data_IF_610514724364
#
_entry.id   IF_610514724364
#
_cell.length_a   1.000
_cell.length_b   1.000
_cell.length_c   1.000
_cell.angle_alpha   90.00
_cell.angle_beta   90.00
_cell.angle_gamma   90.00
#
_symmetry.space_group_name_H-M   'P 1'
#
loop_
_entity.id
_entity.type
_entity.pdbx_description
1 polymer ?
#
# COMPACT_ATOMS: atom_id res chain seq x y z
N UNK A 1 23.33 -58.23 37.11
CA UNK A 1 23.62 -57.44 36.23
C UNK A 1 24.11 -55.98 36.43
N UNK A 2 25.45 -55.62 37.03
CA UNK A 2 25.55 -54.85 37.72
C UNK A 2 26.45 -53.44 36.53
N UNK A 3 25.92 -52.37 36.68
CA UNK A 3 26.17 -51.10 35.85
C UNK A 3 27.49 -51.15 35.70
N UNK A 4 28.14 -51.11 34.28
CA UNK A 4 29.64 -50.33 34.71
C UNK A 4 29.48 -48.51 34.20
N UNK A 5 30.58 -47.94 35.33
CA UNK A 5 30.58 -46.77 35.56
C UNK A 5 31.85 -46.31 35.44
N UNK A 6 32.17 -46.71 34.16
CA UNK A 6 33.42 -45.99 33.81
C UNK A 6 33.50 -44.77 32.82
N UNK A 7 34.16 -43.22 33.04
CA UNK A 7 33.96 -41.87 32.29
C UNK A 7 34.44 -42.50 30.87
N UNK A 8 34.45 -41.88 29.49
CA UNK A 8 34.40 -41.85 28.71
C UNK A 8 36.07 -41.15 28.65
N UNK A 9 36.81 -41.84 27.48
CA UNK A 9 38.04 -41.16 27.12
C UNK A 9 37.94 -39.43 26.72
N UNK A 10 39.13 -38.70 26.78
CA UNK A 10 39.14 -37.77 26.29
C UNK A 10 39.62 -37.57 24.56
N UNK A 11 38.66 -36.73 23.81
CA UNK A 11 38.80 -36.40 22.68
C UNK A 11 40.26 -35.65 22.22
N UNK A 12 40.57 -35.83 21.36
CA UNK A 12 42.47 -35.26 21.44
C UNK A 12 41.71 -34.61 19.87
N UNK A 13 42.37 -33.30 20.32
CA UNK A 13 42.85 -31.91 19.20
C UNK A 13 43.53 -32.23 17.86
N UNK A 14 43.03 -32.29 17.16
CA UNK A 14 43.85 -31.97 16.05
C UNK A 14 43.79 -31.31 14.49
N UNK A 15 44.72 -30.35 15.27
CA UNK A 15 44.90 -28.95 14.39
C UNK A 15 44.44 -29.09 12.84
N UNK A 16 43.90 -28.16 12.20
CA UNK A 16 44.39 -27.75 10.31
C UNK A 16 43.80 -26.78 10.20
N UNK A 17 45.28 -26.01 9.96
CA UNK A 17 45.07 -24.43 9.22
C UNK A 17 45.04 -24.85 7.92
N UNK A 18 44.38 -23.59 6.98
CA UNK A 18 44.46 -23.25 5.74
C UNK A 18 45.53 -21.92 5.64
N UNK A 19 46.78 -22.28 4.59
CA UNK A 19 47.70 -21.52 4.36
C UNK A 19 47.27 -20.92 3.07
N UNK A 20 47.76 -19.77 2.28
CA UNK A 20 47.29 -18.88 1.78
C UNK A 20 47.55 -19.37 -0.18
N UNK A 21 46.53 -18.37 -0.64
CA UNK A 21 46.47 -18.19 -2.03
C UNK A 21 46.65 -17.05 -2.86
N UNK A 22 47.45 -17.09 -3.69
CA UNK A 22 48.10 -15.38 -3.93
C UNK A 22 47.40 -14.50 -4.95
N UNK A 23 47.60 -13.13 -4.97
CA UNK A 23 46.93 -12.26 -5.33
C UNK A 23 48.26 -12.22 -6.73
N UNK A 24 47.87 -11.98 -8.28
CA UNK A 24 48.00 -11.06 -9.08
C UNK A 24 47.18 -11.16 -10.69
N UNK A 25 46.50 -9.95 -10.98
CA UNK A 25 46.88 -9.45 -12.12
C UNK A 25 45.76 -10.39 -13.06
N UNK A 26 44.90 -9.82 -13.78
CA UNK A 26 44.89 -9.00 -15.20
C UNK A 26 43.64 -8.47 -15.43
N UNK A 27 43.60 -7.28 -15.49
CA UNK A 27 43.28 -6.07 -16.00
C UNK A 27 41.70 -6.05 -16.66
N UNK A 28 40.99 -4.67 -16.13
CA UNK A 28 40.05 -3.74 -16.53
C UNK A 28 39.29 -4.18 -18.29
N UNK A 29 38.48 -4.28 -18.47
CA UNK A 29 37.91 -3.87 -19.57
C UNK A 29 36.65 -3.39 -19.44
N UNK A 30 36.29 -1.79 -19.45
CA UNK A 30 35.39 -0.99 -19.79
C UNK A 30 35.09 -0.91 -20.74
N UNK A 31 33.63 -1.43 -20.90
CA UNK A 31 32.84 -0.66 -22.39
C UNK A 31 31.84 -0.54 -22.22
N UNK A 32 31.58 0.56 -22.71
CA UNK A 32 30.05 1.48 -22.72
C UNK A 32 29.21 0.82 -23.68
N UNK A 33 28.01 0.25 -22.94
CA UNK A 33 26.97 0.24 -24.73
C UNK A 33 25.43 0.91 -23.98
N UNK A 34 25.85 2.75 -23.75
CA UNK A 34 24.73 3.50 -23.93
C UNK A 34 24.06 3.53 -25.39
N UNK A 35 22.82 4.02 -25.99
CA UNK A 35 22.29 4.25 -27.19
C UNK A 35 21.55 3.42 -27.86
N UNK A 36 20.54 2.50 -27.79
CA UNK A 36 19.43 1.87 -29.00
C UNK A 36 18.30 1.78 -28.16
N UNK A 37 17.33 2.64 -27.60
CA UNK A 37 16.16 2.59 -27.11
C UNK A 37 15.58 4.06 -27.28
N UNK A 38 15.78 4.92 -27.93
CA UNK A 38 15.40 6.39 -28.01
C UNK A 38 14.64 6.47 -29.61
N UNK A 39 14.68 5.84 -30.62
CA UNK A 39 14.40 6.69 -31.76
C UNK A 39 12.97 5.69 -32.43
N UNK A 40 12.33 4.96 -31.78
CA UNK A 40 11.23 4.82 -32.29
C UNK A 40 9.57 5.18 -31.46
N UNK A 41 9.94 6.29 -30.46
CA UNK A 41 8.87 6.51 -30.21
C UNK A 41 8.09 8.49 -30.49
N UNK A 42 9.34 8.57 -31.26
CA UNK A 42 9.28 10.22 -31.99
C UNK A 42 8.99 10.40 -33.65
N UNK A 43 9.03 8.94 -33.60
CA UNK A 43 8.46 8.92 -35.19
C UNK A 43 7.07 8.51 -35.28
N UNK A 44 5.76 8.43 -33.97
CA UNK A 44 4.66 8.41 -34.15
C UNK A 44 3.62 9.32 -33.60
N UNK A 45 4.30 10.31 -32.98
CA UNK A 45 4.14 11.66 -32.77
C UNK A 45 3.90 12.73 -33.64
N UNK A 46 5.11 12.57 -34.43
CA UNK A 46 5.08 13.60 -35.92
C UNK A 46 4.34 12.89 -37.07
N UNK A 47 3.76 12.26 -36.81
CA UNK A 47 3.03 11.47 -38.15
C UNK A 47 1.31 11.87 -37.90
N UNK A 48 1.13 12.13 -36.78
CA UNK A 48 -0.33 12.46 -36.33
C UNK A 48 -0.56 13.94 -36.27
N UNK A 49 0.63 14.61 -36.27
CA UNK A 49 0.48 16.32 -36.46
C UNK A 49 0.70 16.64 -38.01
N UNK A 50 0.52 16.01 -38.98
CA UNK A 50 1.22 16.17 -40.56
C UNK A 50 -0.64 15.71 -41.23
N UNK A 51 -1.18 14.79 -40.56
CA UNK A 51 -2.88 14.41 -41.64
C UNK A 51 -3.99 15.31 -40.56
N UNK A 52 -3.70 16.74 -39.84
CA UNK A 52 -4.64 17.32 -39.29
C UNK A 52 -4.17 18.84 -39.36
N UNK A 53 -3.56 19.37 -40.80
CA UNK A 53 -4.20 20.47 -40.93
C UNK A 53 -4.50 20.61 -42.10
N UNK A 54 -5.90 21.81 -42.98
CA UNK A 54 -5.98 22.29 -43.96
C UNK A 54 -7.17 22.71 -43.94
N UNK A 55 -7.68 24.20 -43.38
CA UNK A 55 -8.41 25.36 -44.28
C UNK A 55 -9.18 25.41 -43.52
N UNK A 56 -8.93 26.85 -42.97
CA UNK A 56 -10.54 27.63 -42.79
C UNK A 56 -10.20 28.79 -44.05
N UNK A 57 -12.07 28.83 -44.00
CA UNK A 57 -12.50 29.11 -44.92
C UNK A 57 -12.73 30.36 -46.08
N UNK A 58 -13.76 30.09 -47.81
CA UNK A 58 -14.31 31.29 -48.41
C UNK A 58 -15.80 30.65 -48.26
N UNK A 59 -16.54 31.85 -48.74
CA UNK A 59 -17.89 31.93 -48.48
C UNK A 59 -18.59 31.44 -49.58
N UNK A 60 -19.98 31.23 -48.94
CA UNK A 60 -20.84 30.97 -50.54
C UNK A 60 -22.47 29.64 -50.09
N UNK A 61 -23.07 30.87 -49.20
CA UNK A 61 -24.72 30.66 -49.56
C UNK A 61 -25.43 29.46 -48.76
N UNK A 62 -26.74 29.48 -48.29
CA UNK A 62 -27.38 28.25 -47.39
C UNK A 62 -28.38 27.52 -47.89
N UNK A 63 -28.42 26.30 -47.69
CA UNK A 63 -29.59 25.29 -48.17
C UNK A 63 -29.91 24.64 -46.92
N UNK A 64 -31.41 24.71 -46.76
CA UNK A 64 -32.27 24.54 -46.08
C UNK A 64 -32.48 23.23 -45.52
N UNK A 65 -32.84 22.60 -44.30
CA UNK A 65 -33.34 21.36 -44.05
C UNK A 65 -34.40 20.47 -45.12
N UNK A 66 -34.68 19.17 -44.64
CA UNK A 66 -35.93 18.88 -45.80
C UNK A 66 -36.73 18.37 -44.12
N UNK A 67 -38.03 18.80 -44.15
CA UNK A 67 -39.16 18.48 -43.65
C UNK A 67 -39.61 17.01 -44.39
N UNK A 68 -40.07 16.74 -42.94
CA UNK A 68 -41.39 15.72 -42.93
C UNK A 68 -42.43 15.61 -43.30
N UNK A 69 -42.84 14.08 -43.92
CA UNK A 69 -44.11 14.37 -44.22
C UNK A 69 -44.42 13.04 -45.13
N UNK A 70 -45.52 12.58 -45.56
CA UNK A 70 -46.51 11.34 -44.56
C UNK A 70 -47.05 9.94 -44.95
N UNK A 71 -47.78 9.61 -44.24
CA UNK A 71 -48.44 8.70 -43.83
C UNK A 71 -49.65 7.83 -45.45
N UNK A 72 -49.48 6.62 -45.17
CA UNK A 72 -51.06 6.38 -45.18
C UNK A 72 -50.38 4.72 -45.08
N UNK A 73 -51.52 4.16 -43.87
CA UNK A 73 -52.80 3.07 -43.95
C UNK A 73 -52.79 1.69 -45.03
N UNK A 74 -52.89 0.70 -44.73
CA UNK A 74 -53.87 0.34 -43.11
C UNK A 74 -53.59 -1.13 -43.20
N UNK A 75 -54.47 -1.80 -42.26
CA UNK A 75 -55.44 -3.21 -42.69
C UNK A 75 -55.82 -3.56 -40.84
N UNK A 76 -56.99 -3.98 -40.78
CA UNK A 76 -58.09 -3.79 -39.86
C UNK A 76 -57.91 -5.34 -38.91
N UNK A 77 -58.31 -5.57 -37.96
CA UNK A 77 -59.00 -6.74 -36.99
C UNK A 77 -59.31 -6.05 -35.95
N UNK A 78 -60.41 -5.81 -35.28
CA UNK A 78 -61.25 -6.16 -33.90
C UNK A 78 -60.74 -6.36 -32.39
N UNK A 79 -60.81 -5.75 -31.79
CA UNK A 79 -61.64 -5.35 -30.40
C UNK A 79 -61.77 -6.00 -29.04
N UNK A 80 -61.49 -5.66 -28.37
CA UNK A 80 -62.41 -5.52 -27.16
C UNK A 80 -61.72 -4.30 -26.12
N UNK A 81 -62.33 -3.53 -25.78
CA UNK A 81 -62.11 -2.55 -24.37
C UNK A 81 -62.74 -3.16 -22.92
N UNK A 82 -62.03 -2.21 -22.38
CA UNK A 82 -62.41 -1.65 -20.91
C UNK A 82 -61.19 -1.26 -19.73
N UNK A 83 -61.34 0.14 -19.46
CA UNK A 83 -60.81 0.39 -18.55
C UNK A 83 -60.84 1.03 -17.38
N UNK A 84 -59.70 1.59 -16.52
CA UNK A 84 -59.99 2.49 -15.33
C UNK A 84 -59.92 2.19 -13.74
N UNK A 85 -59.79 2.50 -12.52
CA UNK A 85 -58.81 4.25 -12.56
C UNK A 85 -58.21 3.70 -10.94
N UNK A 86 -57.13 4.19 -11.09
CA UNK A 86 -56.51 5.17 -10.01
C UNK A 86 -57.06 5.84 -8.67
N UNK A 87 -57.28 5.62 -7.81
CA UNK A 87 -58.04 6.58 -6.80
C UNK A 87 -56.63 6.95 -5.54
N UNK A 88 -56.54 8.29 -5.27
CA UNK A 88 -55.87 8.57 -4.04
C UNK A 88 -57.35 8.99 -2.98
N UNK A 89 -56.71 8.37 -1.58
CA UNK A 89 -57.02 9.17 -0.57
C UNK A 89 -56.03 9.29 0.57
N UNK A 90 -56.13 10.06 1.53
CA UNK A 90 -55.51 10.20 2.96
C UNK A 90 -57.03 11.14 3.93
N UNK A 91 -56.83 11.07 5.11
CA UNK A 91 -56.43 10.00 5.95
C UNK A 91 -57.70 10.20 7.28
N UNK A 92 -58.08 8.73 8.29
CA UNK A 92 -58.48 8.78 9.63
C UNK A 92 -58.27 8.34 10.48
N UNK A 93 -58.65 8.98 11.54
CA UNK A 93 -58.08 8.76 12.63
C UNK A 93 -58.35 7.10 13.49
N UNK A 94 -57.51 6.96 14.61
CA UNK A 94 -57.80 5.96 15.32
C UNK A 94 -59.10 5.68 16.27
N UNK A 95 -59.17 4.62 17.06
CA UNK A 95 -59.91 4.45 18.11
C UNK A 95 -58.47 3.39 19.14
N UNK A 96 -58.57 4.03 20.51
CA UNK A 96 -57.69 3.59 21.77
C UNK A 96 -58.83 1.86 22.46
N UNK A 97 -57.61 1.46 22.87
CA UNK A 97 -57.79 0.25 24.06
C UNK A 97 -56.45 0.08 24.65
N UNK A 98 -56.75 0.05 26.39
CA UNK A 98 -56.04 0.22 27.04
C UNK A 98 -55.22 -1.01 27.87
N UNK A 99 -53.97 -1.21 28.62
CA UNK A 99 -53.05 -1.61 28.72
C UNK A 99 -53.32 -3.21 29.30
N UNK A 100 -52.17 -3.73 29.00
CA UNK A 100 -51.82 -5.36 29.77
C UNK A 100 -50.39 -5.48 30.22
N UNK A 101 -50.14 -6.05 31.71
CA UNK A 101 -48.95 -5.63 32.01
C UNK A 101 -48.03 -6.88 32.27
N UNK A 102 -46.73 -6.56 31.91
CA UNK A 102 -45.60 -8.05 32.05
C UNK A 102 -44.10 -7.27 31.57
N UNK A 103 -43.19 -7.42 32.85
CA UNK A 103 -42.16 -6.67 32.63
C UNK A 103 -40.98 -7.44 32.09
N UNK A 104 -39.80 -5.79 31.38
CA UNK A 104 -38.58 -6.87 30.94
C UNK A 104 -38.01 -5.54 30.10
N UNK A 105 -37.42 -4.46 30.85
CA UNK A 105 -36.74 -4.00 30.52
C UNK A 105 -35.39 -4.19 30.35
N UNK A 106 -34.72 -4.50 29.10
CA UNK A 106 -33.67 -4.54 28.97
C UNK A 106 -32.69 -3.35 29.06
N UNK A 107 -31.36 -3.56 30.27
CA UNK A 107 -30.60 -2.85 30.53
C UNK A 107 -29.58 -2.39 29.00
N UNK A 108 -29.47 -1.24 29.17
CA UNK A 108 -28.41 -0.55 27.76
C UNK A 108 -27.39 -0.92 28.29
N UNK A 109 -26.72 -1.96 27.82
CA UNK A 109 -25.28 -2.48 27.17
C UNK A 109 -24.36 -1.50 27.45
N UNK A 110 -24.18 -0.39 28.80
CA UNK A 110 -23.11 0.24 28.62
C UNK A 110 -21.44 0.10 27.78
N UNK A 111 -21.51 0.50 26.70
CA UNK A 111 -20.05 0.07 25.81
C UNK A 111 -19.20 -0.01 27.18
N UNK A 112 -17.92 -1.33 27.04
CA UNK A 112 -17.02 -1.63 27.94
C UNK A 112 -15.78 -0.27 27.36
N UNK A 113 -15.22 0.31 29.07
CA UNK A 113 -14.34 1.17 28.63
C UNK A 113 -13.04 0.95 27.74
N UNK A 114 -12.20 2.08 26.85
CA UNK A 114 -11.63 1.52 26.15
C UNK A 114 -10.51 0.72 27.20
N UNK A 115 -9.56 0.05 26.79
CA UNK A 115 -8.49 -0.94 27.33
C UNK A 115 -7.44 0.34 28.11
N UNK A 116 -6.94 0.19 28.97
CA UNK A 116 -6.20 1.17 30.14
C UNK A 116 -5.00 0.89 29.01
N UNK A 117 -4.70 2.75 28.35
CA UNK A 117 -3.64 2.62 27.55
C UNK A 117 -2.56 2.01 28.59
N UNK A 118 -1.22 1.48 28.13
CA UNK A 118 0.21 1.26 29.08
C UNK A 118 0.32 0.03 29.42
N UNK A 119 -0.39 -0.93 29.04
CA UNK A 119 0.07 -2.33 29.40
C UNK A 119 0.55 -2.96 28.44
N UNK A 120 1.94 -3.61 27.90
CA UNK A 120 1.70 -4.61 27.08
C UNK A 120 3.54 -4.45 26.42
N UNK A 121 4.03 -4.96 25.40
CA UNK A 121 5.75 -4.84 25.58
C UNK A 121 6.07 -3.53 24.49
N UNK A 122 4.58 -2.89 24.11
CA UNK A 122 4.94 -1.93 23.65
C UNK A 122 4.48 -0.35 24.00
N UNK A 123 4.81 -0.62 25.38
CA UNK A 123 4.15 0.19 26.90
C UNK A 123 5.16 1.67 26.73
N UNK A 124 5.00 2.84 26.42
CA UNK A 124 5.60 4.03 25.99
C UNK A 124 6.46 4.26 25.06
N UNK A 125 6.08 3.39 23.78
CA UNK A 125 6.76 3.07 22.54
C UNK A 125 5.62 3.87 21.85
N UNK A 126 6.60 4.71 20.89
CA UNK A 126 5.28 5.47 19.60
C UNK A 126 5.96 4.76 18.51
N UNK A 127 5.07 4.55 17.94
CA UNK A 127 4.91 3.91 16.55
C UNK A 127 3.92 4.49 15.12
N UNK A 128 4.86 4.63 14.33
CA UNK A 128 4.37 5.77 12.69
C UNK A 128 4.76 4.66 11.87
N UNK A 129 3.17 4.67 11.56
CA UNK A 129 2.44 3.99 10.43
C UNK A 129 1.87 5.10 9.06
N UNK A 130 2.58 4.82 8.09
CA UNK A 130 2.34 5.39 7.07
C UNK A 130 1.29 4.69 5.92
N UNK A 131 0.08 5.04 5.76
CA UNK A 131 -0.79 4.37 4.71
C UNK A 131 0.04 4.72 3.19
N UNK A 132 0.61 4.05 2.49
CA UNK A 132 0.94 4.92 1.47
C UNK A 132 -0.17 5.38 0.21
N UNK A 133 0.40 6.42 -0.62
CA UNK A 133 -0.47 7.02 -0.86
C UNK A 133 -1.90 8.00 -0.55
N UNK A 134 -3.17 8.38 -1.23
CA UNK A 134 -4.32 8.77 -1.01
C UNK A 134 -5.10 8.46 -1.92
N UNK A 135 -6.54 7.98 -0.89
CA UNK A 135 -7.19 7.64 -2.00
C UNK A 135 -7.94 8.56 -3.12
N UNK A 136 -7.65 9.92 -2.82
CA UNK A 136 -8.31 11.04 -3.76
C UNK A 136 -7.09 11.15 -4.53
N UNK A 137 -5.45 11.25 -4.52
CA UNK A 137 -4.78 11.62 -5.46
C UNK A 137 -5.45 11.56 -6.56
N UNK A 138 -5.59 10.60 -7.39
CA UNK A 138 -6.11 10.59 -8.92
C UNK A 138 -6.93 11.35 -9.30
N UNK A 139 -7.54 12.89 -8.31
CA UNK A 139 -7.88 13.95 -8.89
C UNK A 139 -7.29 14.99 -8.71
N UNK A 140 -6.24 14.92 -8.42
CA UNK A 140 -5.12 15.71 -7.55
C UNK A 140 -3.97 15.85 -8.35
N UNK A 141 -3.95 15.32 -9.51
CA UNK A 141 -2.57 15.23 -10.32
C UNK A 141 -1.65 16.19 -10.40
N UNK A 142 -2.18 17.19 -10.05
CA UNK A 142 -1.09 18.82 -10.44
C UNK A 142 -0.43 18.97 -9.45
N UNK A 143 -1.37 18.71 -7.95
CA UNK A 143 -0.66 18.76 -6.59
C UNK A 143 0.14 17.91 -6.37
N UNK A 144 0.04 16.63 -6.48
CA UNK A 144 0.78 15.62 -6.11
C UNK A 144 1.69 15.22 -7.13
N UNK A 145 2.13 15.77 -8.69
CA UNK A 145 3.03 16.21 -9.76
C UNK A 145 4.18 17.12 -8.73
N UNK A 146 3.92 18.21 -7.93
CA UNK A 146 4.57 18.71 -7.58
C UNK A 146 5.64 18.23 -6.81
N UNK A 147 7.37 18.79 -7.22
CA UNK A 147 8.36 18.27 -7.04
C UNK A 147 8.51 18.66 -5.52
N UNK A 148 9.34 17.56 -5.00
CA UNK A 148 9.69 17.87 -3.12
C UNK A 148 10.90 16.97 -3.15
N UNK A 149 12.00 17.80 -1.99
CA UNK A 149 13.03 17.14 -1.73
C UNK A 149 13.40 15.69 -1.53
N UNK A 150 13.86 14.81 -1.83
CA UNK A 150 14.51 13.92 -1.06
C UNK A 150 15.66 13.25 -0.66
N UNK A 151 15.97 14.36 -0.51
CA UNK A 151 17.59 14.54 -0.11
C UNK A 151 19.32 14.11 -1.17
N UNK A 152 18.21 13.10 -2.16
CA UNK A 152 19.49 12.61 -2.95
C UNK A 152 18.84 13.33 -3.93
N UNK A 153 17.90 14.01 -4.75
CA UNK A 153 17.46 14.97 -5.85
C UNK A 153 16.22 15.28 -5.42
N UNK A 154 14.96 15.10 -6.96
CA UNK A 154 13.79 15.63 -6.63
C UNK A 154 13.17 14.52 -6.91
N UNK A 155 11.84 14.07 -6.81
CA UNK A 155 10.47 13.68 -7.29
C UNK A 155 9.10 14.11 -6.71
N UNK A 156 7.94 13.78 -7.46
CA UNK A 156 6.72 14.05 -7.10
C UNK A 156 6.76 14.12 -5.48
N UNK A 157 5.79 14.91 -5.13
CA UNK A 157 5.30 14.98 -3.53
C UNK A 157 4.03 13.61 -3.53
N UNK A 158 3.51 12.89 -4.03
CA UNK A 158 2.96 11.85 -4.28
C UNK A 158 2.31 10.86 -5.34
N UNK A 159 1.92 9.60 -5.02
CA UNK A 159 1.63 9.22 -6.29
C UNK A 159 0.38 8.34 -6.17
N UNK A 160 -0.55 8.24 -7.38
CA UNK A 160 -2.06 7.51 -6.83
C UNK A 160 -1.64 5.83 -6.67
N UNK A 161 -0.21 5.25 -6.66
CA UNK A 161 -0.55 4.22 -6.46
C UNK A 161 -0.58 3.17 -7.63
N UNK A 162 -0.90 1.93 -7.33
CA UNK A 162 -1.45 1.08 -8.39
C UNK A 162 -2.55 0.78 -8.10
N UNK A 163 -3.14 0.09 -8.91
CA UNK A 163 -4.68 -1.13 -8.49
C UNK A 163 -4.28 -2.49 -8.76
N UNK A 164 -5.12 -3.32 -8.81
CA UNK A 164 -5.37 -4.62 -9.13
C UNK A 164 -6.64 -4.42 -10.61
N UNK A 165 -6.13 -5.58 -11.46
CA UNK A 165 -6.77 -5.55 -12.16
C UNK A 165 -8.57 -5.66 -12.33
N UNK A 166 -8.80 -5.72 -10.97
CA UNK A 166 -10.47 -5.60 -10.72
C UNK A 166 -10.82 -4.05 -10.33
N UNK A 167 -9.95 -3.01 -10.55
CA UNK A 167 -9.91 -2.06 -9.70
C UNK A 167 -9.45 -1.27 -8.36
N UNK A 168 -9.51 -2.07 -7.48
CA UNK A 168 -9.34 -1.72 -6.24
C UNK A 168 -7.50 -1.52 -6.12
N UNK A 169 -7.70 -0.09 -5.28
CA UNK A 169 -6.96 0.69 -5.63
C UNK A 169 -5.45 -0.03 -4.34
N UNK A 170 -4.57 0.70 -4.98
CA UNK A 170 -3.49 0.58 -3.29
C UNK A 170 -3.44 1.61 -2.20
N UNK A 171 -3.68 2.76 -2.66
CA UNK A 171 -4.33 3.42 -1.23
C UNK A 171 -5.35 2.98 -0.90
N UNK A 172 -6.16 2.39 -0.70
CA UNK A 172 -7.69 1.89 -0.37
C UNK A 172 -6.89 0.65 0.35
N UNK A 173 -6.17 -0.55 -0.18
CA UNK A 173 -5.45 -1.20 0.45
C UNK A 173 -4.76 -1.20 1.77
N UNK A 174 -3.41 -0.25 1.76
CA UNK A 174 -2.97 0.62 2.60
C UNK A 174 -3.32 1.18 3.70
N UNK A 175 -4.62 2.02 3.76
CA UNK A 175 -5.20 2.38 4.61
C UNK A 175 -6.08 1.53 5.43
N UNK A 176 -6.51 0.63 4.40
CA UNK A 176 -7.29 -0.87 5.48
C UNK A 176 -6.08 -1.26 6.27
N UNK A 177 -5.10 -1.79 5.79
CA UNK A 177 -4.60 -2.12 6.28
C UNK A 177 -3.92 -1.81 7.89
N UNK A 178 -3.16 -0.64 7.49
CA UNK A 178 -2.42 0.73 7.99
C UNK A 178 -4.02 0.74 9.33
N UNK A 179 -4.78 0.67 9.55
CA UNK A 179 -5.72 0.85 10.36
C UNK A 179 -6.04 -0.38 11.01
N UNK A 180 -6.08 -1.70 10.59
CA UNK A 180 -5.64 -2.60 11.09
C UNK A 180 -4.62 -2.72 11.99
N UNK A 181 -2.95 -2.87 11.65
CA UNK A 181 -2.10 -2.30 12.11
C UNK A 181 -2.29 -1.28 13.47
N UNK A 182 -2.55 -0.29 13.31
CA UNK A 182 -2.96 0.48 14.21
C UNK A 182 -3.63 -0.23 15.62
N UNK A 183 -5.05 -1.02 15.54
CA UNK A 183 -5.50 -1.43 16.24
C UNK A 183 -4.75 -2.48 17.12
N UNK A 184 -3.58 -3.54 15.97
CA UNK A 184 -3.06 -4.57 16.84
C UNK A 184 -1.61 -3.49 17.55
N UNK A 185 -1.12 -3.04 16.82
CA UNK A 185 -0.01 -2.05 17.73
C UNK A 185 -0.47 -1.40 19.33
N UNK A 186 -1.71 -0.85 18.94
CA UNK A 186 -2.53 -0.48 20.77
C UNK A 186 -2.55 -1.02 21.38
N UNK A 187 -3.07 -2.52 21.01
CA UNK A 187 -3.61 -3.48 22.12
C UNK A 187 -2.47 -4.05 22.60
N UNK A 188 -1.22 -4.04 22.25
CA UNK A 188 0.47 -4.31 22.35
C UNK A 188 0.82 -2.76 23.39
N UNK A 189 0.44 -1.70 23.69
CA UNK A 189 0.48 -0.58 24.27
C UNK A 189 1.57 0.70 23.94
N UNK A 190 1.27 0.60 22.42
CA UNK A 190 1.81 1.30 21.73
C UNK A 190 1.04 2.50 21.84
N UNK A 191 1.77 4.20 21.24
CA UNK A 191 1.01 5.13 20.93
C UNK A 191 0.97 4.84 19.24
N UNK A 192 0.18 5.62 18.82
CA UNK A 192 0.32 5.11 17.00
C UNK A 192 -0.38 6.29 16.51
N UNK A 193 0.82 7.05 15.72
CA UNK A 193 1.02 8.28 14.99
C UNK A 193 0.31 7.48 13.38
N UNK A 194 -0.51 8.32 12.97
CA UNK A 194 -0.72 8.26 11.16
C UNK A 194 -0.11 9.71 10.71
N UNK A 195 0.55 8.95 9.51
CA UNK A 195 0.82 10.04 8.53
C UNK A 195 -0.21 11.15 7.90
N UNK A 196 -1.67 10.09 7.77
CA UNK A 196 -2.94 10.95 7.39
C UNK A 196 -3.65 9.59 7.67
N UNK A 197 -5.09 9.69 7.56
CA UNK A 197 -6.33 9.39 8.02
C UNK A 197 -7.35 9.26 6.66
N UNK A 198 -6.49 9.71 5.42
CA UNK A 198 -7.25 10.23 4.20
C UNK A 198 -8.82 11.61 4.70
N UNK A 199 -8.27 12.43 5.75
CA UNK A 199 -8.99 13.48 5.63
C UNK A 199 -8.96 14.37 4.82
N UNK A 200 -7.47 14.94 3.78
CA UNK A 200 -6.63 15.55 3.39
C UNK A 200 -7.72 14.76 1.26
N UNK A 201 -7.78 15.99 0.29
CA UNK A 201 -7.53 15.50 -0.61
C UNK A 201 -7.07 14.89 -1.70
N UNK A 202 -5.44 15.27 -0.89
CA UNK A 202 -4.72 14.72 -1.20
C UNK A 202 -3.10 14.54 -0.48
N UNK A 203 -2.07 14.10 -0.80
CA UNK A 203 -0.68 13.86 0.52
C UNK A 203 -1.55 13.22 1.33
N UNK A 204 -0.79 13.93 2.62
CA UNK A 204 0.34 14.39 2.77
C UNK A 204 1.87 13.72 1.59
N UNK A 205 2.52 15.28 1.46
CA UNK A 205 3.63 14.45 0.48
C UNK A 205 4.92 14.05 1.30
N UNK A 206 5.85 13.06 0.61
CA UNK A 206 6.18 11.90 1.01
C UNK A 206 7.29 12.94 1.80
N UNK A 207 7.85 13.99 1.88
CA UNK A 207 9.19 14.66 2.51
C UNK A 207 7.66 14.95 4.25
N UNK A 208 6.81 15.86 3.59
CA UNK A 208 6.18 16.03 4.93
C UNK A 208 5.57 14.19 5.81
N UNK A 209 5.42 13.19 4.82
CA UNK A 209 5.63 11.46 5.68
C UNK A 209 6.40 11.68 6.80
N UNK A 210 7.52 12.14 5.82
CA UNK A 210 9.09 11.57 6.83
C UNK A 210 9.12 12.37 8.06
N UNK A 211 8.84 13.78 7.60
CA UNK A 211 8.98 15.10 9.00
C UNK A 211 7.65 14.67 10.01
N UNK A 212 6.34 14.00 9.80
CA UNK A 212 5.82 13.35 10.73
C UNK A 212 6.43 12.74 12.12
N UNK A 213 7.13 11.84 10.94
CA UNK A 213 7.75 10.34 11.78
C UNK A 213 8.48 10.68 12.61
N UNK A 214 9.95 12.07 11.97
CA UNK A 214 10.96 12.78 12.98
C UNK A 214 9.95 13.78 13.94
N UNK A 215 9.31 14.54 13.98
CA UNK A 215 8.48 15.08 14.61
C UNK A 215 7.92 14.69 16.24
N UNK A 216 7.17 12.97 15.79
CA UNK A 216 6.75 12.51 16.72
C UNK A 216 7.65 11.72 17.40
N UNK A 217 9.17 11.55 17.28
CA UNK A 217 10.18 11.22 17.53
C UNK A 217 10.05 9.60 17.91
N UNK A 218 9.35 8.72 16.72
CA UNK A 218 8.78 7.68 16.31
C UNK A 218 9.88 6.68 17.00
N UNK A 219 9.77 5.79 17.52
CA UNK A 219 10.55 4.55 17.82
C UNK A 219 10.46 3.43 16.55
N UNK A 220 9.64 3.54 15.78
CA UNK A 220 9.79 2.67 14.34
C UNK A 220 8.72 3.28 13.96
N UNK A 221 9.21 3.43 12.67
CA UNK A 221 8.30 4.12 11.22
C UNK A 221 7.57 2.80 10.20
N UNK A 222 6.63 2.42 9.87
CA UNK A 222 6.19 1.52 9.12
C UNK A 222 5.77 2.57 7.76
N UNK A 223 5.80 1.90 6.46
CA UNK A 223 5.27 2.41 5.64
C UNK A 223 4.26 1.42 4.98
N UNK A 224 3.73 1.01 4.43
CA UNK A 224 2.33 0.40 4.45
C UNK A 224 2.36 0.46 2.63
N UNK A 225 2.18 -0.66 1.88
CA UNK A 225 2.16 -0.39 0.64
C UNK A 225 1.96 -2.06 -0.56
N UNK A 226 1.62 -1.72 -1.73
CA UNK A 226 1.73 -2.69 -2.65
C UNK A 226 2.00 -3.07 -3.53
N UNK A 227 2.55 -3.55 -4.46
CA UNK A 227 3.34 -3.67 -5.31
C UNK A 227 2.62 -3.77 -6.83
N UNK A 228 2.83 -3.23 -8.26
CA UNK A 228 2.44 -3.16 -9.35
C UNK A 228 3.60 -3.75 -10.03
N UNK A 229 3.47 -4.82 -10.22
CA UNK A 229 4.42 -5.77 -11.70
C UNK A 229 3.87 -6.67 -12.37
N UNK A 230 4.36 -7.36 -13.68
CA UNK A 230 4.11 -7.96 -14.50
C UNK A 230 3.01 -9.62 -13.41
N UNK A 231 2.31 -9.83 -14.54
CA UNK A 231 1.65 -11.23 -13.91
C UNK A 231 2.84 -12.62 -13.82
N UNK A 232 2.68 -13.35 -13.10
CA UNK A 232 3.58 -14.19 -12.36
C UNK A 232 4.61 -13.92 -11.17
N UNK A 233 5.20 -12.47 -11.13
CA UNK A 233 5.99 -11.83 -10.04
C UNK A 233 4.85 -11.67 -8.92
N UNK A 234 5.23 -12.55 -8.32
CA UNK A 234 4.32 -12.14 -6.56
C UNK A 234 5.41 -12.59 -5.25
N UNK A 235 4.84 -11.99 -4.27
CA UNK A 235 5.71 -12.09 -3.03
C UNK A 235 5.55 -10.38 -2.86
N UNK A 236 5.63 -10.96 -0.87
CA UNK A 236 6.27 -9.30 -0.40
C UNK A 236 7.83 -9.00 -0.23
N UNK A 237 8.07 -7.66 0.06
CA UNK A 237 8.96 -7.40 0.25
C UNK A 237 9.39 -6.12 1.01
N UNK A 238 10.51 -6.11 2.12
CA UNK A 238 10.35 -4.80 2.56
C UNK A 238 11.73 -4.15 2.28
N UNK A 239 11.66 -2.73 2.37
CA UNK A 239 12.62 -1.67 1.82
C UNK A 239 12.95 -1.12 2.73
N UNK A 240 14.44 -1.30 2.57
CA UNK A 240 15.37 -0.84 3.90
C UNK A 240 16.00 0.33 3.08
N UNK A 241 16.46 1.82 4.16
CA UNK A 241 17.18 2.72 3.75
C UNK A 241 18.86 2.16 3.19
N UNK A 242 19.32 2.44 2.09
CA UNK A 242 20.80 2.52 1.50
C UNK A 242 20.99 3.71 2.82
N UNK A 243 22.34 3.64 3.05
CA UNK A 243 23.26 4.52 3.86
C UNK A 243 23.56 5.79 2.59
N UNK A 244 22.96 6.90 2.66
CA UNK A 244 23.14 8.28 2.06
C UNK A 244 23.36 9.05 2.89
N UNK A 245 24.18 10.15 2.52
CA UNK A 245 24.75 11.32 3.32
C UNK A 245 24.38 12.34 2.00
N UNK A 246 23.69 13.44 2.43
CA UNK A 246 23.96 14.64 1.21
C UNK A 246 22.62 14.77 1.53
N UNK A 247 22.50 16.56 0.90
CA UNK A 247 21.31 17.49 1.06
C UNK A 247 20.54 17.15 2.59
N UNK A 248 19.50 17.20 2.60
CA UNK A 248 18.28 17.05 4.17
C UNK A 248 18.78 15.60 4.61
N UNK A 249 19.40 14.85 3.85
CA UNK A 249 19.81 13.32 4.48
C UNK A 249 20.75 12.78 5.06
N UNK A 250 20.61 12.47 6.26
CA UNK A 250 21.87 11.44 6.79
C UNK A 250 21.17 10.29 7.51
N UNK A 251 20.89 9.34 6.62
CA UNK A 251 20.92 7.92 7.43
C UNK A 251 21.91 6.87 7.90
N UNK A 252 22.52 7.36 7.92
CA UNK A 252 23.60 6.71 8.80
C UNK A 252 23.49 6.15 9.81
N UNK A 253 22.63 6.50 11.23
CA UNK A 253 22.45 6.46 12.54
C UNK A 253 20.75 5.52 12.12
N UNK A 254 20.32 5.19 11.19
CA UNK A 254 19.07 4.66 11.15
C UNK A 254 19.02 3.25 9.98
N UNK A 255 20.13 2.94 9.01
CA UNK A 255 20.20 1.60 8.08
C UNK A 255 20.48 0.19 8.89
N UNK A 256 21.28 0.51 10.25
CA UNK A 256 21.67 -0.39 11.25
C UNK A 256 20.42 -0.97 11.73
N UNK A 257 19.46 -0.22 12.94
CA UNK A 257 18.30 -0.35 13.30
C UNK A 257 17.03 -0.57 11.90
N UNK A 258 16.89 0.22 11.14
CA UNK A 258 16.04 -0.25 10.31
C UNK A 258 16.09 -1.47 9.75
N UNK A 259 17.49 -1.97 9.38
CA UNK A 259 17.33 -3.56 8.87
C UNK A 259 16.93 -4.41 10.08
N UNK A 260 17.37 -4.32 11.17
CA UNK A 260 16.71 -5.23 12.14
C UNK A 260 15.13 -5.24 12.21
N UNK A 261 14.72 -4.38 12.02
CA UNK A 261 13.03 -4.14 12.07
C UNK A 261 12.44 -4.38 10.66
N UNK A 262 13.02 -4.29 9.63
CA UNK A 262 12.77 -4.85 8.40
C UNK A 262 12.70 -6.53 8.46
N UNK A 263 14.00 -7.12 8.75
CA UNK A 263 13.97 -8.49 9.19
C UNK A 263 13.13 -9.24 9.87
N UNK A 264 12.74 -8.18 10.78
CA UNK A 264 11.87 -8.95 12.32
C UNK A 264 10.33 -8.34 11.11
N UNK A 265 10.31 -7.78 10.65
CA UNK A 265 8.70 -7.52 9.68
C UNK A 265 8.79 -8.60 8.82
N UNK A 266 9.91 -8.36 7.92
CA UNK A 266 9.97 -10.02 6.85
C UNK A 266 9.66 -11.03 7.40
N UNK A 267 10.19 -11.60 8.35
CA UNK A 267 10.26 -13.12 9.14
C UNK A 267 8.58 -13.26 10.06
N UNK A 268 8.10 -12.28 10.52
CA UNK A 268 6.77 -12.49 10.99
C UNK A 268 6.05 -12.51 9.90
N UNK A 269 5.73 -11.27 8.92
CA UNK A 269 5.17 -11.24 7.83
C UNK A 269 4.55 -12.90 7.18
N UNK A 270 5.81 -13.47 6.49
CA UNK A 270 5.72 -14.32 5.87
C UNK A 270 5.34 -15.81 7.07
N UNK A 271 6.10 -15.61 8.23
CA UNK A 271 4.42 -17.10 9.37
C UNK A 271 3.47 -16.76 9.36
N UNK A 272 2.68 -15.14 9.26
CA UNK A 272 1.81 -15.30 10.08
C UNK A 272 0.56 -15.30 9.05
N UNK A 273 1.49 -14.81 7.35
CA UNK A 273 0.48 -14.42 6.07
C UNK A 273 0.65 -15.71 5.35
N UNK A 274 1.42 -16.39 5.63
CA UNK A 274 1.95 -17.64 4.42
C UNK A 274 2.73 -16.85 2.69
N UNK A 275 2.95 -15.65 2.71
CA UNK A 275 3.20 -15.12 1.70
C UNK A 275 4.70 -15.63 1.10
N UNK A 276 4.89 -15.69 0.66
CA UNK A 276 6.20 -16.13 0.33
C UNK A 276 7.15 -14.77 -0.04
N UNK A 277 8.42 -14.41 0.25
CA UNK A 277 9.14 -13.32 -0.49
C UNK A 277 9.15 -12.83 -1.78
N UNK A 278 8.98 -11.95 -2.34
CA UNK A 278 9.43 -11.65 -3.51
C UNK A 278 9.99 -12.29 -4.32
N UNK A 279 9.60 -12.41 -5.83
CA UNK A 279 10.17 -13.93 -6.47
C UNK A 279 10.88 -12.99 -7.93
N UNK A 280 10.91 -11.56 -8.14
CA UNK A 280 11.47 -10.40 -8.77
C UNK A 280 11.80 -8.91 -8.23
N UNK A 281 11.87 -8.89 -6.62
CA UNK A 281 12.85 -8.29 -5.94
C UNK A 281 13.54 -8.74 -4.94
N UNK A 282 14.86 -8.20 -4.51
CA UNK A 282 15.33 -8.13 -3.62
C UNK A 282 15.99 -10.01 -3.41
N UNK A 283 16.12 -10.58 -4.72
CA UNK A 283 16.80 -11.74 -4.69
C UNK A 283 15.96 -12.90 -3.57
N UNK A 284 14.60 -12.99 -3.76
CA UNK A 284 14.57 -14.35 -3.04
C UNK A 284 13.96 -13.77 -1.38
N UNK A 285 15.16 -12.97 -0.83
CA UNK A 285 15.23 -12.90 0.69
C UNK A 285 14.09 -11.80 0.95
N UNK A 286 13.31 -10.95 0.17
CA UNK A 286 12.43 -10.71 1.16
C UNK A 286 12.96 -9.38 1.25
N UNK A 287 13.74 -8.74 1.36
CA UNK A 287 14.53 -7.59 1.91
C UNK A 287 15.29 -6.69 0.70
N UNK A 288 14.85 -5.96 0.32
CA UNK A 288 15.71 -4.79 -0.71
C UNK A 288 15.81 -3.36 0.19
N UNK A 289 17.38 -2.93 -0.41
CA UNK A 289 18.24 -1.54 -0.16
C UNK A 289 17.63 -0.80 -1.43
N UNK A 290 17.57 0.41 -0.78
CA UNK A 290 16.74 1.31 -2.17
C UNK A 290 17.44 2.79 -1.36
N UNK A 291 18.01 3.43 -2.40
CA UNK A 291 18.66 4.99 -2.21
C UNK A 291 17.07 6.36 -2.43
N UNK A 292 16.36 6.20 -3.27
CA UNK A 292 15.91 6.93 -4.06
C UNK A 292 14.48 7.08 -3.50
N UNK A 293 13.84 6.10 -2.05
CA UNK A 293 12.77 6.79 -1.85
C UNK A 293 12.72 8.01 -0.71
N UNK A 294 12.31 9.64 -0.80
CA UNK A 294 12.48 10.55 0.04
C UNK A 294 11.71 10.06 1.22
N UNK A 295 10.65 9.23 1.57
CA UNK A 295 10.36 8.49 2.84
C UNK A 295 11.69 8.26 3.59
N UNK A 296 12.33 7.67 2.91
CA UNK A 296 13.74 6.64 3.86
C UNK A 296 14.55 7.21 3.84
N UNK A 297 14.66 8.38 2.71
CA UNK A 297 16.14 9.02 2.92
C UNK A 297 16.09 10.16 3.58
N UNK A 298 14.76 10.34 4.32
CA UNK A 298 14.60 12.42 4.77
C UNK A 298 13.90 11.32 6.29
N UNK A 299 14.05 10.15 6.90
CA UNK A 299 13.94 9.90 8.01
C UNK A 299 15.23 9.92 8.97
N UNK A 300 15.02 10.40 10.03
CA UNK A 300 15.68 10.18 11.01
C UNK A 300 15.60 9.27 12.66
N UNK A 301 14.67 8.50 12.41
CA UNK A 301 13.86 7.32 13.13
C UNK A 301 13.64 5.88 12.03
N UNK A 302 14.17 4.70 13.07
CA UNK A 302 13.88 3.58 12.12
C UNK A 302 12.82 3.10 11.41
N UNK A 303 13.26 3.04 10.04
CA UNK A 303 11.87 3.42 9.18
C UNK A 303 12.24 1.89 8.01
N UNK A 304 11.13 1.20 7.74
CA UNK A 304 10.53 0.55 6.15
C UNK A 304 9.26 0.69 5.47
N UNK A 305 9.96 0.70 4.78
CA UNK A 305 8.47 0.02 3.66
C UNK A 305 8.46 -1.33 3.50
N UNK A 306 7.02 -1.95 3.71
CA UNK A 306 6.56 -2.83 3.66
C UNK A 306 5.19 -3.00 1.93
N UNK A 307 6.14 -3.59 1.04
CA UNK A 307 5.20 -4.09 -0.12
C UNK A 307 5.07 -5.35 0.19
N UNK A 308 3.08 -5.24 0.21
CA UNK A 308 2.89 -6.54 0.96
C UNK A 308 2.54 -7.41 -0.38
N UNK A 309 2.57 -7.67 -1.43
CA UNK A 309 2.25 -8.62 -2.67
C UNK A 309 2.51 -7.40 -4.15
N UNK A 310 1.86 -8.17 -5.11
CA UNK A 310 2.00 -7.50 -6.05
C UNK A 310 0.55 -7.76 -6.64
N UNK A 311 -0.06 -6.24 -6.82
CA UNK A 311 -1.75 -6.07 -7.14
C UNK A 311 -2.07 -6.79 -8.35
N UNK A 312 -0.52 -6.62 -9.25
CA UNK A 312 -1.01 -7.07 -11.21
C UNK A 312 -1.16 -8.65 -11.15
N UNK A 313 -0.92 -9.21 -10.67
CA UNK A 313 -0.81 -10.69 -10.16
C UNK A 313 -2.13 -11.25 -9.38
N UNK A 314 -2.84 -12.10 -10.67
CA UNK A 314 -4.22 -12.56 -9.55
C UNK A 314 -4.23 -13.07 -8.39
N UNK A 315 -3.24 -14.00 -7.58
CA UNK A 315 -2.98 -14.48 -7.13
C UNK A 315 -2.49 -13.65 -4.79
N UNK A 316 -1.86 -12.85 -5.63
CA UNK A 316 -1.57 -11.53 -4.71
C UNK A 316 -3.17 -10.94 -4.51
N UNK A 317 -3.22 -10.85 -5.33
CA UNK A 317 -4.68 -9.51 -5.60
C UNK A 317 -5.76 -10.38 -5.03
N UNK A 318 -5.85 -11.70 -5.16
CA UNK A 318 -6.74 -12.43 -4.23
C UNK A 318 -6.84 -12.33 -2.69
N UNK A 319 -5.55 -12.18 -2.46
CA UNK A 319 -4.66 -12.12 -1.02
C UNK A 319 -5.33 -10.69 -0.61
N UNK A 320 -4.93 -9.85 -1.17
CA UNK A 320 -4.72 -8.43 -1.06
C UNK A 320 -6.21 -8.05 -0.97
N UNK A 321 -6.97 -8.42 -1.58
CA UNK A 321 -9.03 -7.78 -1.60
C UNK A 321 -9.43 -9.19 -0.55
N UNK A 322 -8.48 -9.81 0.02
CA UNK A 322 -8.94 -10.56 1.19
C UNK A 322 -9.57 -10.10 2.76
N UNK A 323 -10.27 -9.71 3.14
CA UNK A 323 -10.07 -8.67 5.24
C UNK A 323 -9.70 -9.66 5.36
N UNK A 324 -9.74 -10.79 5.81
CA UNK A 324 -9.36 -11.42 6.29
C UNK A 324 -7.74 -11.79 6.39
N UNK A 325 -6.88 -11.84 4.90
CA UNK A 325 -5.80 -11.98 4.44
C UNK A 325 -5.05 -10.38 5.08
N UNK A 326 -5.71 -9.22 5.04
CA UNK A 326 -5.36 -8.00 5.60
C UNK A 326 -5.13 -7.76 7.10
N UNK A 327 -6.20 -8.73 7.41
CA UNK A 327 -5.74 -9.11 8.98
C UNK A 327 -4.75 -9.63 9.69
N UNK A 328 -4.23 -10.80 8.56
CA UNK A 328 -2.90 -11.44 9.08
C UNK A 328 -1.56 -10.55 8.71
N UNK A 329 -1.52 -9.95 7.74
CA UNK A 329 -0.69 -8.60 6.94
C UNK A 329 -0.58 -7.36 8.20
N UNK A 330 -1.89 -7.48 8.56
CA UNK A 330 -1.52 -6.61 9.98
C UNK A 330 -0.76 -7.18 11.27
N UNK A 331 -0.68 -7.92 11.29
CA UNK A 331 -0.49 -8.85 12.46
C UNK A 331 0.74 -9.19 12.60
N UNK A 332 1.15 -9.36 11.62
CA UNK A 332 2.53 -9.97 11.05
C UNK A 332 3.33 -8.71 11.06
N UNK A 333 3.03 -7.85 10.34
CA UNK A 333 3.69 -6.22 10.71
C UNK A 333 3.55 -6.14 12.45
N UNK A 334 2.82 -5.85 12.95
CA UNK A 334 2.77 -5.85 14.20
C UNK A 334 3.82 -6.49 15.01
N UNK A 335 3.65 -8.11 14.95
CA UNK A 335 4.72 -8.69 15.68
C UNK A 335 6.08 -8.78 15.32
N UNK A 336 6.40 -8.18 13.92
CA UNK A 336 7.62 -7.55 13.37
C UNK A 336 7.83 -5.95 14.35
N UNK A 337 7.34 -5.45 14.61
CA UNK A 337 7.57 -4.43 15.56
C UNK A 337 7.70 -5.01 17.10
N UNK A 338 6.70 -5.72 17.67
CA UNK A 338 6.74 -5.91 19.00
C UNK A 338 8.30 -6.41 19.26
N UNK A 339 8.62 -7.56 18.26
CA UNK A 339 10.21 -8.36 18.37
C UNK A 339 10.88 -7.27 17.87
N UNK A 340 11.24 -6.15 17.68
CA UNK A 340 12.18 -5.23 17.56
C UNK A 340 11.76 -4.45 18.65
N UNK A 341 10.74 -3.72 19.14
CA UNK A 341 10.84 -2.81 20.47
C UNK A 341 10.62 -3.43 21.59
N UNK A 342 10.05 -4.34 21.55
CA UNK A 342 10.06 -5.30 23.09
C UNK A 342 10.72 -6.04 23.73
N UNK A 343 11.78 -5.79 23.05
CA UNK A 343 12.90 -6.87 24.20
C UNK A 343 13.30 -8.43 23.32
#
# INVERSE_FOLDING_TARGET
MPYDDSPPPPESAASIAPGPQPWFLRRSTLAVALAALAPVCLAGWVLTQALADDGEPAAGQPVPPPAASPSRAGHSGDAKARPVPHASATPTAAPTAAPGTGPGAGTPTKAAPPAPAGRGPLAGRTVVVDPGHNPANFQHAREINQQVDIGTGRKECDTTGTTTNSGYKEADFSLDVARRLRQELERQGARVVFTHEAERPFGPCIDERARIGNEAAADAVVSVHADGSSAGNRGFHVILPAKVKGGASDTAAIVGPSRELGERIAGNFVRTTGLAPSNYVGGGTGLVVRSDLGGLNLSKRPKVFIECGNMRDAKDAALLTSPQWRQKAAQGIADGIVGFLGG
#
